data_IF_482682112556
#
_entry.id   IF_482682112556
#
_cell.length_a   1.000
_cell.length_b   1.000
_cell.length_c   1.000
_cell.angle_alpha   90.00
_cell.angle_beta   90.00
_cell.angle_gamma   90.00
#
_symmetry.space_group_name_H-M   'P 1'
#
loop_
_entity.id
_entity.type
_entity.pdbx_description
1 polymer ?
#
# COMPACT_ATOMS: atom_id res chain seq x y z
N UNK A 1 -48.66 34.78 -60.87
CA UNK A 1 -48.77 33.22 -60.75
C UNK A 1 -48.62 32.69 -59.66
N UNK A 2 -48.58 31.90 -58.40
CA UNK A 2 -48.92 31.70 -57.34
C UNK A 2 -47.76 30.36 -56.94
N UNK A 3 -46.89 30.74 -56.02
CA UNK A 3 -46.40 29.61 -55.42
C UNK A 3 -45.72 30.16 -53.87
N UNK A 4 -45.74 29.97 -52.61
CA UNK A 4 -46.76 29.17 -51.67
C UNK A 4 -46.38 27.71 -51.44
N UNK A 5 -45.01 27.37 -51.03
CA UNK A 5 -44.57 26.63 -50.07
C UNK A 5 -43.62 27.33 -48.78
N UNK A 6 -43.65 27.10 -47.43
CA UNK A 6 -43.94 26.64 -46.64
C UNK A 6 -42.81 25.66 -46.20
N UNK A 7 -42.34 25.49 -44.90
CA UNK A 7 -41.41 25.06 -43.64
C UNK A 7 -39.73 25.62 -43.82
N UNK A 8 -39.08 25.12 -42.77
CA UNK A 8 -39.45 24.48 -41.45
C UNK A 8 -39.02 25.54 -40.02
N UNK A 9 -39.48 25.16 -38.75
CA UNK A 9 -39.08 25.80 -37.60
C UNK A 9 -38.03 24.68 -37.15
N UNK A 10 -36.75 25.07 -36.79
CA UNK A 10 -35.29 24.27 -36.22
C UNK A 10 -35.59 24.37 -34.59
N UNK A 11 -36.22 23.64 -34.16
CA UNK A 11 -36.42 23.19 -32.36
C UNK A 11 -34.79 22.72 -32.12
N UNK A 12 -34.59 23.60 -31.59
CA UNK A 12 -32.94 22.82 -30.98
C UNK A 12 -33.52 22.83 -29.61
N UNK A 13 -33.47 20.94 -29.57
CA UNK A 13 -33.17 20.57 -28.20
C UNK A 13 -32.24 20.50 -27.54
N UNK A 14 -31.77 21.17 -26.65
CA UNK A 14 -30.29 21.17 -25.71
C UNK A 14 -30.06 20.00 -25.30
N UNK A 15 -29.58 18.77 -25.55
CA UNK A 15 -29.44 17.53 -25.30
C UNK A 15 -28.45 18.14 -23.76
N UNK A 16 -29.22 18.01 -22.37
CA UNK A 16 -28.16 17.99 -20.88
C UNK A 16 -27.66 16.77 -20.81
N UNK A 17 -26.01 17.19 -21.42
CA UNK A 17 -25.50 15.71 -20.82
C UNK A 17 -25.49 15.53 -19.33
N UNK A 18 -26.34 14.88 -18.73
CA UNK A 18 -25.65 14.04 -17.56
C UNK A 18 -24.86 13.77 -17.01
N UNK A 19 -23.60 14.35 -16.83
CA UNK A 19 -22.24 13.85 -15.97
C UNK A 19 -22.88 12.81 -15.10
N UNK A 20 -22.35 11.77 -15.27
CA UNK A 20 -22.63 10.13 -14.30
C UNK A 20 -21.26 10.88 -13.37
N UNK A 21 -21.48 10.97 -12.41
CA UNK A 21 -20.50 11.06 -10.97
C UNK A 21 -20.43 9.39 -10.76
N UNK A 22 -18.63 9.57 -11.08
CA UNK A 22 -18.31 7.49 -10.26
C UNK A 22 -19.06 7.77 -8.78
N UNK A 23 -19.83 6.17 -9.31
CA UNK A 23 -20.33 6.10 -7.65
C UNK A 23 -19.40 6.31 -6.90
N UNK A 24 -20.12 6.92 -5.86
CA UNK A 24 -19.04 6.74 -4.87
C UNK A 24 -18.88 5.44 -3.70
N UNK A 25 -18.27 5.00 -3.78
CA UNK A 25 -17.47 3.37 -3.40
C UNK A 25 -18.55 3.71 -1.82
N UNK A 26 -19.18 2.30 -2.20
CA UNK A 26 -20.39 2.50 -0.71
C UNK A 26 -20.13 2.48 0.18
N UNK A 27 -20.16 2.98 1.26
CA UNK A 27 -18.87 3.94 2.26
C UNK A 27 -19.00 2.46 3.40
N UNK A 28 -17.66 1.77 3.31
CA UNK A 28 -17.22 0.54 4.34
C UNK A 28 -16.82 1.56 5.59
N UNK A 29 -17.42 1.12 6.42
CA UNK A 29 -17.80 1.69 7.85
C UNK A 29 -16.33 1.70 7.98
N UNK A 30 -15.13 2.66 8.13
CA UNK A 30 -13.98 2.99 8.36
C UNK A 30 -13.29 2.23 9.76
N UNK A 31 -13.06 1.26 9.89
CA UNK A 31 -12.09 0.27 11.14
C UNK A 31 -11.80 1.51 12.38
N UNK A 32 -12.62 1.62 13.37
CA UNK A 32 -11.33 2.47 14.22
C UNK A 32 -11.67 1.71 15.54
N UNK A 33 -10.55 1.80 16.74
CA UNK A 33 -10.45 1.99 18.24
C UNK A 33 -9.31 1.97 18.70
N UNK A 34 -9.55 1.81 19.69
CA UNK A 34 -7.95 1.64 20.64
C UNK A 34 -7.37 0.76 21.29
N UNK A 35 -6.33 0.89 20.74
CA UNK A 35 -5.22 -0.23 21.41
C UNK A 35 -3.78 -0.04 21.67
N UNK A 36 -2.88 -0.85 21.89
CA UNK A 36 -1.53 -0.95 22.98
C UNK A 36 -0.97 -1.44 21.00
N UNK A 37 -0.36 -0.25 20.88
CA UNK A 37 0.80 -0.27 19.91
C UNK A 37 2.35 -0.80 20.08
N UNK A 38 3.15 -1.38 19.50
CA UNK A 38 4.46 -2.08 20.29
C UNK A 38 5.54 -1.50 18.63
N UNK A 39 6.60 -1.48 19.30
CA UNK A 39 7.56 -0.69 17.85
C UNK A 39 8.12 -2.48 17.49
N UNK A 40 7.91 -2.44 16.06
CA UNK A 40 8.42 -3.13 15.08
C UNK A 40 9.82 -2.61 14.33
N UNK A 41 11.01 -3.26 14.38
CA UNK A 41 12.29 -3.01 14.31
C UNK A 41 12.76 -4.02 12.91
N UNK A 42 12.00 -5.08 12.21
CA UNK A 42 12.32 -5.54 11.30
C UNK A 42 11.44 -5.38 10.47
N UNK A 43 11.09 -4.74 8.48
CA UNK A 43 10.57 -4.82 7.92
C UNK A 43 10.28 -6.26 7.80
N UNK A 44 8.83 -6.27 7.01
CA UNK A 44 8.50 -7.92 6.69
C UNK A 44 6.69 -6.89 5.70
N UNK A 45 6.28 -7.81 5.02
CA UNK A 45 4.98 -8.30 4.46
C UNK A 45 4.05 -9.54 4.10
N UNK A 46 3.34 -9.79 4.84
CA UNK A 46 2.52 -11.26 4.35
C UNK A 46 1.67 -11.08 3.31
N UNK A 47 1.69 -9.95 2.77
CA UNK A 47 0.94 -10.42 1.29
C UNK A 47 2.38 -9.71 0.21
N UNK A 48 3.67 -10.20 0.46
CA UNK A 48 4.31 -9.63 -0.40
C UNK A 48 4.68 -7.98 -1.26
N UNK A 49 4.55 -7.15 -0.44
CA UNK A 49 4.82 -6.00 -1.10
C UNK A 49 6.16 -5.80 -0.59
N UNK A 50 7.15 -4.82 -1.69
CA UNK A 50 8.29 -4.66 -1.49
C UNK A 50 9.01 -3.41 -1.01
N UNK A 51 9.81 -3.73 0.25
CA UNK A 51 10.25 -2.71 1.00
C UNK A 51 10.69 -1.41 0.32
N UNK A 52 11.58 -1.72 -0.65
CA UNK A 52 12.20 -1.31 -1.32
C UNK A 52 11.82 0.03 -2.44
N UNK A 53 10.11 -0.27 -2.43
CA UNK A 53 9.69 0.70 -3.43
C UNK A 53 8.40 1.31 -2.45
N UNK A 54 8.77 1.24 -1.09
CA UNK A 54 7.51 1.65 -0.34
C UNK A 54 8.80 2.61 1.37
N UNK A 55 7.87 3.50 1.96
CA UNK A 55 8.71 3.89 3.17
C UNK A 55 8.40 3.11 4.42
N UNK A 56 9.27 2.10 4.58
CA UNK A 56 9.39 1.15 5.68
C UNK A 56 9.34 1.60 7.10
N UNK A 57 9.65 2.35 7.16
CA UNK A 57 9.58 3.54 8.04
C UNK A 57 7.89 3.56 8.88
N UNK A 58 7.21 3.39 7.97
CA UNK A 58 5.75 3.40 8.19
C UNK A 58 4.82 2.63 7.54
N UNK A 59 4.85 1.17 8.10
CA UNK A 59 4.36 0.00 7.88
C UNK A 59 3.54 -0.56 9.29
N UNK A 60 2.38 -0.63 9.31
CA UNK A 60 1.69 -1.51 10.40
C UNK A 60 1.51 -3.06 10.56
N UNK A 61 1.41 -3.89 11.73
CA UNK A 61 1.91 -5.40 11.74
C UNK A 61 0.82 -5.75 12.38
N UNK A 62 -0.36 -5.80 11.80
CA UNK A 62 -2.27 -5.88 12.77
C UNK A 62 -2.37 -7.61 13.12
N UNK A 63 -2.61 -7.86 13.75
CA UNK A 63 -3.05 -9.47 14.17
C UNK A 63 -4.01 -9.82 12.97
N UNK A 64 -4.68 -8.95 12.23
CA UNK A 64 -5.39 -9.60 10.84
C UNK A 64 -4.96 -9.05 10.03
N UNK A 65 -4.99 -10.59 9.24
CA UNK A 65 -4.10 -10.48 7.83
C UNK A 65 -4.18 -8.83 6.66
N UNK A 66 -3.63 -8.06 6.01
CA UNK A 66 -4.15 -7.58 5.14
C UNK A 66 -5.35 -7.53 4.21
N UNK A 67 -6.40 -6.27 4.05
CA UNK A 67 -7.16 -6.61 2.87
C UNK A 67 -6.79 -5.47 1.84
N UNK A 68 -8.15 -6.34 0.68
CA UNK A 68 -7.48 -5.09 -0.61
C UNK A 68 -8.05 -3.90 -0.59
N UNK A 69 -8.60 -3.39 0.19
CA UNK A 69 -8.80 -1.93 0.48
C UNK A 69 -8.56 -1.03 1.60
N UNK A 70 -8.40 -1.95 2.83
CA UNK A 70 -7.93 -1.33 3.91
C UNK A 70 -6.56 -0.85 4.45
N UNK A 71 -5.85 -0.50 3.27
CA UNK A 71 -4.24 -0.55 3.16
C UNK A 71 -3.79 0.54 3.95
N UNK A 72 -4.31 1.21 4.57
CA UNK A 72 -3.67 3.17 5.16
C UNK A 72 -4.64 3.00 6.38
N UNK A 73 -3.97 2.95 7.49
CA UNK A 73 -4.48 3.02 8.73
C UNK A 73 -3.44 4.41 8.92
N UNK A 74 -4.39 5.29 10.13
CA UNK A 74 -4.08 6.47 10.77
C UNK A 74 -4.06 5.71 12.53
N UNK A 75 -2.46 5.92 13.01
CA UNK A 75 -2.14 6.04 14.12
C UNK A 75 -2.12 7.08 15.08
N UNK A 76 -3.02 7.06 16.11
CA UNK A 76 -2.92 8.26 16.83
C UNK A 76 -2.70 8.04 18.47
N UNK A 77 -1.49 8.63 18.82
CA UNK A 77 -0.91 8.76 20.53
C UNK A 77 -0.02 9.75 20.91
N UNK A 78 -0.42 10.21 22.38
CA UNK A 78 0.46 11.63 22.68
C UNK A 78 0.39 12.89 22.18
N UNK A 79 -0.95 12.90 21.80
CA UNK A 79 -1.16 14.00 20.65
C UNK A 79 -0.68 14.36 19.27
N UNK A 80 0.13 13.34 18.69
CA UNK A 80 0.44 12.95 17.84
C UNK A 80 -0.08 12.02 16.60
N UNK A 81 0.16 11.77 15.10
CA UNK A 81 -0.66 11.08 14.14
C UNK A 81 0.62 10.72 13.44
N UNK A 82 0.27 9.40 12.87
CA UNK A 82 1.34 8.53 11.75
C UNK A 82 0.12 8.06 11.06
N UNK A 83 0.48 8.32 9.42
CA UNK A 83 -0.35 7.46 8.53
C UNK A 83 0.72 6.28 8.09
N UNK A 84 0.15 5.14 7.68
CA UNK A 84 1.07 3.42 7.91
C UNK A 84 0.17 2.60 7.14
N UNK A 85 1.33 2.09 6.20
CA UNK A 85 0.96 0.68 5.37
C UNK A 85 0.52 -0.23 6.02
N UNK A 86 -0.95 -0.68 6.32
CA UNK A 86 -1.35 -1.64 6.77
C UNK A 86 -1.28 -3.49 5.53
N UNK A 87 -0.09 -3.47 5.42
CA UNK A 87 0.93 -4.31 4.77
C UNK A 87 1.42 -5.84 4.97
N UNK A 88 1.00 -5.75 6.64
CA UNK A 88 1.40 -7.36 7.08
C UNK A 88 0.81 -7.39 8.43
N UNK A 89 0.93 -8.67 9.10
CA UNK A 89 -0.07 -9.14 10.28
C UNK A 89 1.08 -9.48 11.63
N UNK A 90 0.80 -9.46 12.11
CA UNK A 90 1.28 -9.83 13.39
C UNK A 90 0.87 -11.34 13.92
N UNK A 91 1.83 -11.92 14.68
CA UNK A 91 1.23 -12.69 15.69
C UNK A 91 0.28 -12.80 16.73
N UNK A 92 -0.49 -11.79 16.37
CA UNK A 92 -1.59 -11.40 17.39
C UNK A 92 -1.49 -10.23 18.16
N UNK A 93 -0.40 -9.01 17.93
CA UNK A 93 -0.33 -7.98 18.39
C UNK A 93 -0.43 -6.52 17.67
N UNK A 94 -0.43 -5.78 18.14
CA UNK A 94 -0.46 -4.17 17.29
C UNK A 94 0.69 -3.97 16.66
N UNK A 95 1.24 -3.83 15.98
CA UNK A 95 3.41 -3.23 16.02
C UNK A 95 2.78 -2.21 14.90
N UNK A 96 3.60 -1.51 15.03
CA UNK A 96 4.23 -0.43 13.70
C UNK A 96 5.71 -0.30 13.72
N UNK A 97 6.54 0.00 12.79
CA UNK A 97 7.31 0.32 12.48
C UNK A 97 8.03 0.93 13.49
N UNK A 98 9.59 0.70 14.09
CA UNK A 98 10.22 2.04 15.01
C UNK A 98 10.32 2.86 15.18
N UNK A 99 10.10 3.29 13.78
CA UNK A 99 10.48 4.75 13.73
C UNK A 99 9.04 5.40 13.98
N UNK A 100 7.89 5.19 13.20
CA UNK A 100 6.97 5.29 13.54
C UNK A 100 6.14 5.31 15.16
N UNK A 101 6.87 4.23 15.80
CA UNK A 101 6.26 4.25 17.33
C UNK A 101 6.98 5.59 18.09
N UNK A 102 8.61 5.48 17.77
CA UNK A 102 8.94 6.48 18.34
C UNK A 102 9.07 7.92 18.22
N UNK A 103 7.84 8.09 17.03
CA UNK A 103 7.62 9.22 17.02
C UNK A 103 6.71 9.67 17.45
N UNK A 104 5.34 8.68 17.65
CA UNK A 104 4.21 9.10 18.74
C UNK A 104 4.69 8.98 20.17
N UNK A 105 5.59 8.33 20.42
CA UNK A 105 6.76 8.71 21.74
C UNK A 105 7.47 9.97 22.29
N UNK A 106 8.23 10.31 21.10
CA UNK A 106 8.97 11.18 21.40
C UNK A 106 8.61 12.23 20.92
N UNK A 107 8.23 12.32 19.88
CA UNK A 107 7.92 13.29 18.77
C UNK A 107 9.28 13.38 17.74
N UNK A 108 10.14 12.56 17.30
CA UNK A 108 11.72 12.18 16.95
C UNK A 108 11.28 10.93 16.32
N UNK A 109 12.47 10.94 15.05
CA UNK A 109 12.95 9.92 14.02
C UNK A 109 13.73 8.68 15.47
N UNK A 110 13.10 7.11 15.16
CA UNK A 110 14.05 6.74 16.09
C UNK A 110 15.79 6.96 15.86
N UNK A 111 16.21 7.43 14.25
CA UNK A 111 17.45 7.47 14.00
C UNK A 111 18.18 8.91 14.28
N UNK A 112 17.67 9.91 14.80
CA UNK A 112 17.71 10.97 15.50
C UNK A 112 17.38 11.32 17.20
N UNK A 113 16.33 10.64 18.00
CA UNK A 113 16.27 10.50 19.21
C UNK A 113 15.58 8.67 19.42
N UNK A 114 16.36 7.20 19.60
CA UNK A 114 15.98 6.10 19.43
C UNK A 114 15.69 6.19 21.49
N UNK A 115 14.23 5.55 21.49
CA UNK A 115 13.75 5.51 22.82
C UNK A 115 13.43 3.93 22.79
N UNK A 116 13.38 3.29 24.24
CA UNK A 116 12.82 1.96 23.77
C UNK A 116 12.16 2.18 25.41
N UNK A 117 11.28 1.50 24.90
CA UNK A 117 9.41 1.09 25.68
C UNK A 117 9.15 -0.78 24.97
N UNK A 118 7.43 -0.24 25.25
CA UNK A 118 6.92 -1.18 24.37
C UNK A 118 5.43 -1.00 24.40
N UNK A 119 4.84 -1.65 24.76
CA UNK A 119 3.06 -1.24 23.97
C UNK A 119 2.66 0.36 24.80
N UNK A 120 2.42 1.23 23.77
CA UNK A 120 1.66 2.51 24.05
C UNK A 120 0.42 2.22 23.94
N UNK A 121 -0.83 3.17 24.63
CA UNK A 121 -1.95 3.51 24.63
C UNK A 121 -2.25 4.44 23.15
N UNK A 122 -2.82 3.42 22.63
CA UNK A 122 -3.54 4.73 21.00
C UNK A 122 -4.62 4.41 20.38
N UNK A 123 -4.79 5.04 19.32
CA UNK A 123 -5.89 4.94 19.02
C UNK A 123 -5.46 4.73 17.32
N UNK A 124 -6.36 4.16 16.70
CA UNK A 124 -6.52 3.69 15.28
C UNK A 124 -7.73 3.77 14.30
N UNK A 125 -7.74 4.37 12.93
CA UNK A 125 -8.82 4.80 11.78
C UNK A 125 -8.15 4.49 10.52
N UNK A 126 -8.81 3.29 10.05
CA UNK A 126 -8.43 2.96 8.63
C UNK A 126 -9.04 4.19 7.80
N UNK A 127 -8.61 4.65 7.39
CA UNK A 127 -8.21 5.80 6.60
C UNK A 127 -8.37 5.93 4.73
N UNK A 128 -8.76 6.73 4.22
CA UNK A 128 -8.44 6.47 2.84
C UNK A 128 -7.08 6.17 2.28
N UNK A 129 -6.71 5.43 0.91
CA UNK A 129 -5.49 5.13 0.75
C UNK A 129 -4.51 5.91 0.56
N UNK A 130 -5.41 6.84 -0.44
CA UNK A 130 -4.40 8.25 -0.60
C UNK A 130 -4.07 8.85 0.48
N UNK A 131 -4.19 8.96 1.67
CA UNK A 131 -3.38 9.59 2.98
C UNK A 131 -2.36 8.83 3.16
N UNK A 132 -2.02 7.64 2.60
CA UNK A 132 -0.83 7.00 2.41
C UNK A 132 -0.28 7.01 1.03
N UNK A 133 -0.10 8.21 -0.02
CA UNK A 133 0.27 8.35 -1.27
C UNK A 133 1.33 8.56 -0.93
N UNK A 134 2.22 9.53 -0.34
CA UNK A 134 3.35 9.94 0.17
C UNK A 134 4.27 8.55 0.79
N UNK A 135 3.68 7.50 1.01
CA UNK A 135 4.55 6.22 1.78
C UNK A 135 4.67 5.25 0.68
N UNK A 136 4.46 5.81 -1.10
CA UNK A 136 4.62 4.77 -1.96
C UNK A 136 6.16 5.41 -2.60
N UNK A 137 7.10 4.65 -2.86
CA UNK A 137 8.14 4.91 -3.91
C UNK A 137 8.88 4.52 -4.92
N UNK A 138 7.03 3.74 -5.08
CA UNK A 138 7.47 3.17 -6.32
C UNK A 138 6.81 4.82 -7.88
N UNK A 139 7.78 4.47 -8.70
CA UNK A 139 7.64 5.42 -9.76
C UNK A 139 6.37 5.80 -9.90
N UNK A 140 5.30 4.96 -10.01
CA UNK A 140 3.59 5.60 -10.46
C UNK A 140 2.87 5.57 -9.63
N UNK A 141 3.24 5.55 -8.41
CA UNK A 141 2.46 5.65 -7.22
C UNK A 141 1.87 4.29 -6.77
N UNK A 142 2.08 3.02 -7.05
CA UNK A 142 1.16 1.59 -7.17
C UNK A 142 1.99 1.14 -5.98
N UNK A 143 1.22 0.50 -5.55
CA UNK A 143 1.62 -0.32 -4.47
C UNK A 143 2.48 -1.63 -5.10
N UNK A 144 4.01 -1.74 -4.73
CA UNK A 144 4.13 -2.65 -5.70
C UNK A 144 4.39 -4.12 -4.86
N UNK A 145 5.01 -4.99 -5.30
CA UNK A 145 5.04 -6.53 -4.91
C UNK A 145 5.67 -7.76 -5.63
N UNK A 146 6.09 -8.34 -4.74
CA UNK A 146 7.63 -9.55 -5.43
C UNK A 146 6.11 -10.35 -6.21
N UNK A 147 6.65 -10.50 -7.50
CA UNK A 147 5.47 -11.16 -8.42
C UNK A 147 5.55 -12.57 -8.32
N UNK A 148 6.50 -13.52 -7.66
CA UNK A 148 6.74 -14.94 -7.66
C UNK A 148 6.08 -14.82 -6.25
N UNK A 149 5.82 -14.35 -5.07
CA UNK A 149 5.55 -14.95 -3.94
C UNK A 149 4.04 -14.06 -3.10
N UNK A 150 3.73 -13.08 -4.16
CA UNK A 150 2.41 -12.12 -3.43
C UNK A 150 1.07 -12.42 -4.73
N UNK A 151 1.09 -13.68 -5.09
CA UNK A 151 -0.38 -14.43 -6.47
C UNK A 151 -0.98 -14.62 -5.64
N UNK A 152 -1.05 -15.28 -4.26
CA UNK A 152 -2.63 -15.68 -3.64
C UNK A 152 -3.09 -14.20 -3.03
N UNK A 153 -2.77 -13.45 -2.46
CA UNK A 153 -3.20 -12.23 -1.96
C UNK A 153 -3.72 -11.14 -3.48
N UNK A 154 -3.07 -11.14 -4.41
CA UNK A 154 -3.34 -10.42 -5.80
C UNK A 154 -4.43 -11.01 -6.44
N UNK A 155 -4.69 -12.89 -5.98
CA UNK A 155 -5.63 -13.19 -7.00
C UNK A 155 -6.60 -12.79 -6.14
N UNK A 156 -6.99 -12.77 -4.76
CA UNK A 156 -7.97 -12.37 -4.69
C UNK A 156 -8.37 -11.01 -3.93
N UNK A 157 -7.70 -10.00 -4.59
CA UNK A 157 -8.03 -8.91 -4.82
C UNK A 157 -8.63 -7.95 -6.11
N UNK A 158 -9.91 -8.43 -6.28
CA UNK A 158 -10.80 -8.45 -7.72
C UNK A 158 -10.67 -6.98 -8.04
N UNK A 159 -11.07 -6.69 -9.39
CA UNK A 159 -10.52 -5.50 -9.81
C UNK A 159 -10.81 -4.22 -9.77
N UNK A 160 -12.14 -4.84 -8.53
CA UNK A 160 -13.14 -3.49 -8.20
C UNK A 160 -12.66 -3.30 -6.53
N UNK A 161 -11.70 -3.87 -5.76
CA UNK A 161 -10.89 -3.71 -4.96
C UNK A 161 -9.73 -2.15 -5.12
N UNK A 162 -9.12 -1.63 -4.39
CA UNK A 162 -7.84 -0.76 -4.09
C UNK A 162 -6.83 -1.43 -4.58
N UNK A 163 -6.49 -2.23 -4.23
CA UNK A 163 -5.36 -3.28 -4.64
C UNK A 163 -5.53 -4.07 -5.98
N UNK A 164 -6.61 -4.20 -6.41
CA UNK A 164 -7.02 -4.21 -7.87
C UNK A 164 -6.73 -3.57 -8.57
N UNK A 165 -7.18 -2.13 -8.58
CA UNK A 165 -6.30 -1.44 -9.20
C UNK A 165 -4.92 -0.68 -9.45
N UNK A 166 -4.57 -0.43 -7.97
CA UNK A 166 -3.50 0.10 -8.24
C UNK A 166 -1.77 -0.75 -7.29
N UNK A 167 -2.06 -2.34 -7.69
CA UNK A 167 -0.84 -2.87 -7.48
C UNK A 167 -0.26 -2.75 -8.99
N UNK A 168 1.41 -3.12 -8.81
CA UNK A 168 2.27 -3.59 -9.61
C UNK A 168 3.04 -4.97 -9.20
N UNK A 169 3.80 -6.03 -10.35
CA UNK A 169 4.26 -7.13 -9.93
C UNK A 169 5.56 -6.44 -10.47
N UNK A 170 6.90 -6.88 -9.33
CA UNK A 170 8.04 -6.90 -9.92
C UNK A 170 8.84 -8.64 -9.64
N UNK A 171 9.76 -9.06 -10.36
CA UNK A 171 10.55 -9.75 -10.54
C UNK A 171 11.40 -9.76 -9.33
N UNK A 172 11.05 -9.21 -8.43
CA UNK A 172 11.53 -9.00 -7.15
C UNK A 172 11.18 -10.11 -6.23
N UNK A 173 12.53 -11.30 -5.79
CA UNK A 173 12.21 -12.71 -5.44
C UNK A 173 11.55 -12.61 -3.62
N UNK A 174 12.05 -11.30 -2.84
CA UNK A 174 11.47 -11.43 -1.61
C UNK A 174 11.37 -9.84 -1.35
N UNK A 175 10.50 -9.56 -0.31
CA UNK A 175 9.84 -8.22 0.69
C UNK A 175 11.10 -7.31 1.03
N UNK A 176 11.73 -7.97 1.23
CA UNK A 176 13.06 -7.22 1.86
C UNK A 176 14.17 -6.99 0.75
N UNK A 177 13.91 -6.95 -0.62
CA UNK A 177 14.34 -6.90 -1.95
C UNK A 177 16.02 -7.07 -1.98
N UNK A 178 15.98 -8.11 -1.18
CA UNK A 178 17.46 -8.94 -1.56
C UNK A 178 17.99 -9.26 -2.84
N UNK A 179 16.94 -10.26 -3.49
CA UNK A 179 16.80 -11.05 -4.91
C UNK A 179 16.32 -10.77 -6.11
N UNK A 180 16.34 -11.04 -7.20
CA UNK A 180 15.78 -10.81 -8.00
C UNK A 180 15.85 -9.86 -8.95
N UNK A 181 15.33 -9.33 -10.08
CA UNK A 181 15.53 -8.59 -11.01
C UNK A 181 14.44 -7.11 -10.94
N UNK A 182 14.91 -5.98 -11.09
CA UNK A 182 14.23 -4.32 -10.77
C UNK A 182 13.69 -4.52 -12.04
N UNK A 183 12.23 -5.35 -12.35
CA UNK A 183 11.29 -5.43 -13.72
C UNK A 183 10.06 -5.29 -13.75
N UNK A 184 9.60 -4.36 -13.92
CA UNK A 184 8.20 -4.97 -13.91
C UNK A 184 7.15 -6.31 -14.73
N UNK A 185 6.54 -6.84 -13.79
CA UNK A 185 5.99 -7.96 -14.44
C UNK A 185 4.53 -7.34 -14.87
N UNK A 186 4.02 -8.22 -16.16
CA UNK A 186 2.44 -8.55 -16.46
C UNK A 186 1.59 -9.47 -15.66
N UNK A 187 0.06 -9.26 -15.84
CA UNK A 187 -0.72 -10.28 -15.26
C UNK A 187 -1.41 -10.85 -17.11
N UNK A 188 -0.98 -12.08 -17.11
CA UNK A 188 -1.62 -12.76 -18.56
C UNK A 188 -3.24 -12.14 -18.34
N UNK A 189 -3.86 -12.23 -19.06
CA UNK A 189 -5.30 -12.48 -19.31
C UNK A 189 -5.99 -13.67 -18.26
N UNK A 190 -6.76 -13.89 -17.80
CA UNK A 190 -7.44 -14.97 -16.59
C UNK A 190 -7.70 -16.11 -17.05
N UNK A 191 -8.10 -16.28 -18.34
CA UNK A 191 -8.50 -17.53 -19.58
C UNK A 191 -7.20 -17.88 -20.11
N UNK A 192 -5.96 -16.73 -19.92
CA UNK A 192 -4.31 -17.58 -20.74
C UNK A 192 -3.81 -18.17 -18.92
N UNK A 193 -3.93 -17.57 -17.93
CA UNK A 193 -2.85 -18.32 -16.80
C UNK A 193 -3.05 -17.62 -15.64
N UNK A 194 -2.54 -17.56 -14.81
CA UNK A 194 -2.16 -16.56 -13.36
C UNK A 194 -1.27 -16.65 -12.93
N UNK A 195 0.09 -16.90 -14.05
CA UNK A 195 1.42 -16.49 -13.30
C UNK A 195 2.13 -15.65 -14.11
N UNK A 196 2.46 -14.51 -13.65
CA UNK A 196 3.05 -13.59 -14.14
C UNK A 196 4.17 -13.49 -14.95
N UNK A 197 4.50 -12.79 -16.05
CA UNK A 197 5.56 -12.98 -17.04
C UNK A 197 6.34 -11.47 -16.82
N UNK A 198 7.47 -12.01 -16.77
CA UNK A 198 8.81 -11.29 -16.74
C UNK A 198 9.98 -11.10 -17.63
N UNK A 199 10.59 -9.95 -17.98
CA UNK A 199 11.66 -9.83 -18.79
C UNK A 199 12.61 -11.20 -18.77
N UNK A 200 12.53 -11.48 -17.54
CA UNK A 200 13.99 -12.93 -16.90
C UNK A 200 12.46 -13.54 -16.66
N UNK A 201 13.31 -15.16 -16.31
CA UNK A 201 12.59 -15.86 -15.51
C UNK A 201 12.36 -15.52 -13.98
N UNK A 202 10.55 -15.92 -13.98
CA UNK A 202 10.05 -15.66 -12.71
C UNK A 202 10.98 -16.56 -11.12
N UNK A 203 11.23 -15.42 -10.39
CA UNK A 203 11.64 -15.72 -9.46
C UNK A 203 13.34 -16.09 -9.32
N UNK A 204 14.33 -15.93 -10.07
CA UNK A 204 15.52 -16.25 -9.85
C UNK A 204 16.19 -15.57 -8.93
N UNK A 205 16.99 -16.07 -8.22
CA UNK A 205 17.72 -15.73 -6.70
C UNK A 205 18.64 -14.89 -7.18
N UNK A 206 18.86 -14.22 -8.28
CA UNK A 206 20.22 -12.90 -8.43
C UNK A 206 20.24 -12.09 -7.06
N UNK A 207 21.42 -12.14 -7.05
CA UNK A 207 21.59 -10.58 -5.92
C UNK A 207 21.37 -9.39 -6.20
N UNK A 208 20.26 -8.98 -5.51
CA UNK A 208 19.89 -7.24 -6.12
C UNK A 208 20.28 -6.47 -4.58
N UNK A 209 21.32 -5.57 -5.17
CA UNK A 209 22.18 -4.93 -3.78
C UNK A 209 22.01 -3.05 -4.97
N UNK A 210 20.78 -2.89 -5.70
CA UNK A 210 20.88 -1.69 -6.01
C UNK A 210 19.92 -1.04 -5.27
N UNK A 211 18.69 -1.22 -4.38
CA UNK A 211 17.98 -1.00 -3.81
C UNK A 211 17.57 -1.76 -2.34
N UNK A 212 18.50 -1.40 -1.76
CA UNK A 212 18.73 -2.04 -0.01
C UNK A 212 17.33 -1.41 0.53
N UNK A 213 16.71 -2.43 1.64
CA UNK A 213 16.22 -1.92 1.95
C UNK A 213 16.40 -1.95 3.84
N UNK A 214 16.69 -0.76 4.36
CA UNK A 214 17.06 -1.06 6.16
C UNK A 214 15.87 -0.86 7.04
N UNK A 215 16.28 -1.40 8.08
CA UNK A 215 15.60 -1.59 9.28
C UNK A 215 16.35 -0.45 10.25
N UNK A 216 16.03 0.41 11.49
CA UNK A 216 16.40 0.42 12.21
C UNK A 216 16.72 -0.22 13.85
N UNK A 217 17.76 -0.39 13.99
CA UNK A 217 18.09 -1.42 14.91
C UNK A 217 17.51 -1.09 16.32
N UNK A 218 17.01 -1.64 16.90
CA UNK A 218 15.86 -1.11 18.40
C UNK A 218 16.86 -0.61 19.41
N UNK A 219 16.28 0.44 19.91
CA UNK A 219 17.33 1.22 20.66
C UNK A 219 18.27 1.67 20.45
N UNK A 220 18.65 1.77 18.87
CA UNK A 220 20.39 2.31 18.81
C UNK A 220 20.51 3.63 17.99
N UNK A 221 18.96 3.78 17.57
CA UNK A 221 19.10 4.46 16.12
C UNK A 221 20.05 4.11 14.63
N UNK A 222 20.57 3.27 14.57
CA UNK A 222 21.78 2.82 13.48
C UNK A 222 21.08 2.26 12.15
N UNK A 223 21.45 1.85 11.44
CA UNK A 223 20.58 1.06 10.18
C UNK A 223 20.98 0.03 9.97
N UNK A 224 20.40 -1.13 9.74
CA UNK A 224 20.59 -2.53 9.37
C UNK A 224 19.87 -3.18 8.60
N UNK A 225 20.56 -3.67 7.27
CA UNK A 225 20.50 -4.10 6.30
C UNK A 225 19.54 -5.35 6.48
N UNK A 226 18.02 -5.24 5.79
CA UNK A 226 17.07 -6.06 5.51
C UNK A 226 17.63 -7.23 4.84
N UNK A 227 17.41 -8.64 5.75
CA UNK A 227 17.65 -9.95 5.45
C UNK A 227 16.90 -11.11 5.08
#
# INVERSE_FOLDING_TARGET
MLFSTTLSLLSLAAAGSAATLPAAFGAQKRQSGSVSVTPHDRYSSSVGVLGCKINVNRVAYWPSFPSCNDICVRVSANGRSVNLLKIDQSGGAFDISYDAWNYLVTGQSATENPTMGGGISATYETVDPSECADLLNEPSGRLAFAAANSMNFINSCGPDTWVGRNNVLYNILNPVCTYGYDEVCTLPPPELGNQPQCPHQLGVPVPLTSQPVWNIDYGTGQPSLAV
#
